data_IF_942058918137
#
_entry.id   IF_942058918137
#
_cell.length_a   1.000
_cell.length_b   1.000
_cell.length_c   1.000
_cell.angle_alpha   90.00
_cell.angle_beta   90.00
_cell.angle_gamma   90.00
#
_symmetry.space_group_name_H-M   'P 1'
#
loop_
_entity.id
_entity.type
_entity.pdbx_description
1 polymer ?
#
# COMPACT_ATOMS: atom_id res chain seq x y z
N UNK A 1 9.83 -34.40 -55.12
CA UNK A 1 9.55 -32.85 -55.20
C UNK A 1 8.09 -32.74 -55.05
N UNK A 2 7.71 -31.97 -54.39
CA UNK A 2 7.46 -30.38 -53.48
C UNK A 2 6.72 -30.43 -52.42
N UNK A 3 7.10 -30.03 -51.51
CA UNK A 3 6.64 -29.50 -50.40
C UNK A 3 6.30 -28.22 -49.95
N UNK A 4 4.93 -27.36 -49.91
CA UNK A 4 5.30 -26.88 -49.19
C UNK A 4 4.70 -26.17 -47.62
N UNK A 5 4.93 -25.47 -46.75
CA UNK A 5 5.27 -25.21 -45.71
C UNK A 5 3.71 -24.14 -45.59
N UNK A 6 3.58 -24.05 -43.86
CA UNK A 6 2.77 -23.69 -43.25
C UNK A 6 1.53 -24.23 -42.83
N UNK A 7 1.61 -24.68 -41.28
CA UNK A 7 1.07 -23.26 -40.45
C UNK A 7 1.30 -24.18 -38.85
N UNK A 8 2.64 -24.02 -38.23
CA UNK A 8 2.83 -24.43 -36.72
C UNK A 8 2.32 -23.21 -35.89
N UNK A 9 0.79 -23.97 -35.46
CA UNK A 9 0.17 -22.74 -34.44
C UNK A 9 0.12 -23.12 -33.32
N UNK A 10 1.72 -22.48 -32.84
CA UNK A 10 1.71 -23.20 -31.51
C UNK A 10 0.28 -22.28 -30.79
N UNK A 11 -0.21 -22.75 -30.00
CA UNK A 11 -1.60 -22.11 -28.95
C UNK A 11 -0.42 -21.55 -28.23
N UNK A 12 -0.52 -20.28 -27.82
CA UNK A 12 0.06 -19.74 -26.57
C UNK A 12 -1.48 -19.51 -25.72
N UNK A 13 -1.81 -20.74 -24.89
CA UNK A 13 -2.44 -20.80 -24.21
C UNK A 13 -2.48 -20.81 -22.76
N UNK A 14 -2.45 -19.68 -21.91
CA UNK A 14 -2.07 -20.27 -20.19
C UNK A 14 -1.52 -18.90 -19.54
N UNK A 15 -0.84 -17.67 -20.05
CA UNK A 15 -0.21 -16.67 -19.47
C UNK A 15 -0.95 -15.48 -18.57
N UNK A 16 -2.18 -15.53 -18.42
CA UNK A 16 -2.88 -14.31 -18.31
C UNK A 16 -3.16 -14.54 -16.62
N UNK A 17 -3.25 -15.12 -15.96
CA UNK A 17 -2.87 -15.48 -14.19
C UNK A 17 -2.42 -14.48 -12.88
N UNK A 18 -1.19 -13.58 -13.57
CA UNK A 18 -0.51 -13.06 -12.82
C UNK A 18 -0.64 -11.35 -12.96
N UNK A 19 -1.71 -10.95 -12.59
CA UNK A 19 -2.52 -9.72 -12.51
C UNK A 19 -3.15 -8.98 -11.68
N UNK A 20 -3.62 -9.86 -10.37
CA UNK A 20 -4.50 -9.32 -9.18
C UNK A 20 -3.70 -8.10 -8.58
N UNK A 21 -2.04 -8.66 -7.96
CA UNK A 21 -2.43 -7.60 -7.01
C UNK A 21 -1.70 -6.05 -7.26
N UNK A 22 -1.60 -5.94 -8.91
CA UNK A 22 -1.58 -4.53 -9.25
C UNK A 22 -2.26 -3.95 -9.29
N UNK A 23 -3.74 -3.89 -9.05
CA UNK A 23 -5.31 -3.30 -8.87
C UNK A 23 -5.07 -2.96 -7.58
N UNK A 24 -4.89 -3.33 -6.13
CA UNK A 24 -4.77 -2.82 -5.12
C UNK A 24 -3.91 -1.60 -5.08
N UNK A 25 -2.68 -1.75 -5.82
CA UNK A 25 -2.03 -0.23 -5.54
C UNK A 25 -2.28 1.10 -6.42
N UNK A 26 -3.05 0.38 -7.88
CA UNK A 26 -3.45 1.30 -8.68
C UNK A 26 -4.71 2.21 -8.29
N UNK A 27 -5.45 1.36 -7.35
CA UNK A 27 -6.88 2.26 -7.30
C UNK A 27 -7.02 2.71 -5.69
N UNK A 28 -5.71 3.21 -5.47
CA UNK A 28 -5.30 3.90 -3.85
C UNK A 28 -4.94 5.48 -4.24
N UNK A 29 -5.65 6.24 -3.77
CA UNK A 29 -5.51 7.59 -4.17
C UNK A 29 -5.14 8.36 -2.99
N UNK A 30 -4.23 7.88 -1.68
CA UNK A 30 -3.68 8.39 -0.69
C UNK A 30 -2.00 8.72 -1.70
N UNK A 31 -2.06 10.52 -1.72
CA UNK A 31 -1.20 10.94 -1.64
C UNK A 31 -0.01 10.80 -0.50
N UNK A 32 1.27 11.10 -0.77
CA UNK A 32 2.27 10.70 0.36
C UNK A 32 2.07 11.85 1.40
N UNK A 33 2.16 12.75 1.15
CA UNK A 33 1.34 14.17 1.41
C UNK A 33 0.07 14.12 2.55
N UNK A 34 -0.81 13.12 2.31
CA UNK A 34 -1.81 13.39 2.68
C UNK A 34 -1.50 11.94 3.78
N UNK A 35 -0.60 11.26 3.72
CA UNK A 35 -0.18 9.92 4.50
C UNK A 35 0.63 10.96 5.37
N UNK A 36 1.26 11.52 5.09
CA UNK A 36 2.48 12.12 6.14
C UNK A 36 1.24 12.75 6.75
N UNK A 37 0.30 14.23 6.46
CA UNK A 37 0.03 14.45 7.02
C UNK A 37 -1.14 13.58 8.63
N UNK A 38 -1.93 12.73 7.69
CA UNK A 38 -2.58 12.22 8.84
C UNK A 38 -2.03 11.51 10.17
N UNK A 39 -0.56 11.07 9.63
CA UNK A 39 0.22 9.91 10.40
C UNK A 39 1.17 11.17 11.29
N UNK A 40 1.61 12.50 10.74
CA UNK A 40 1.96 13.39 12.01
C UNK A 40 1.10 13.53 12.83
N UNK A 41 -0.39 13.63 12.81
CA UNK A 41 -1.22 14.26 13.83
C UNK A 41 -1.50 13.32 14.81
N UNK A 42 -1.59 11.76 14.61
CA UNK A 42 -1.00 10.56 15.65
C UNK A 42 -0.01 10.55 16.42
N UNK A 43 0.88 11.03 15.60
CA UNK A 43 2.48 10.45 15.90
C UNK A 43 2.78 12.03 16.60
N UNK A 44 2.21 13.17 17.23
CA UNK A 44 2.62 13.82 17.67
C UNK A 44 3.72 14.83 16.50
N UNK A 45 4.07 14.88 15.30
CA UNK A 45 5.13 15.63 15.11
C UNK A 45 3.89 16.30 13.54
N UNK A 46 5.16 17.17 13.20
CA UNK A 46 4.95 17.72 12.07
C UNK A 46 5.03 17.27 10.83
N UNK A 47 4.25 17.29 9.89
CA UNK A 47 4.32 16.05 8.53
C UNK A 47 5.89 16.84 7.89
N UNK A 48 6.31 17.51 7.73
CA UNK A 48 7.85 17.56 7.44
C UNK A 48 8.66 17.33 8.13
N UNK A 49 8.27 17.13 9.63
CA UNK A 49 9.34 16.14 10.37
C UNK A 49 9.59 14.37 9.59
N UNK A 50 8.62 13.99 8.80
CA UNK A 50 8.61 12.72 8.57
C UNK A 50 8.59 12.26 7.05
N UNK A 51 9.02 11.03 7.06
CA UNK A 51 9.96 10.70 5.52
C UNK A 51 9.11 9.32 5.73
N UNK A 52 8.65 9.18 4.38
CA UNK A 52 8.19 7.99 4.22
C UNK A 52 8.98 7.12 3.66
N UNK A 53 9.35 5.90 4.31
CA UNK A 53 10.95 4.92 4.26
C UNK A 53 10.48 4.10 3.43
N UNK A 54 8.81 3.49 3.25
CA UNK A 54 8.20 2.46 2.57
C UNK A 54 6.68 2.66 2.52
N UNK A 55 6.00 1.92 1.53
CA UNK A 55 4.58 2.02 1.41
C UNK A 55 3.90 0.98 0.77
N UNK A 56 3.30 0.07 1.18
CA UNK A 56 2.19 -1.15 0.29
C UNK A 56 1.03 -0.86 0.49
N UNK A 57 -0.13 -1.20 -0.22
CA UNK A 57 -1.17 -1.81 -0.13
C UNK A 57 -1.59 -2.70 -0.34
N UNK A 58 -2.87 -3.16 0.71
CA UNK A 58 -3.27 -4.98 0.51
C UNK A 58 -4.47 -4.82 0.81
N UNK A 59 -5.38 -4.80 0.04
CA UNK A 59 -6.86 -4.56 -0.11
C UNK A 59 -7.20 -3.31 0.21
N UNK A 60 -7.75 -2.92 1.68
CA UNK A 60 -8.00 -1.49 1.90
C UNK A 60 -7.30 -1.25 2.91
N UNK A 61 -5.88 -1.45 3.01
CA UNK A 61 -5.00 -1.06 4.13
C UNK A 61 -3.89 -0.27 3.30
N UNK A 62 -3.60 0.50 3.65
CA UNK A 62 -2.18 0.83 3.80
C UNK A 62 -1.18 0.83 4.79
N UNK A 63 0.04 0.26 4.24
CA UNK A 63 0.84 0.13 5.44
C UNK A 63 2.21 0.75 4.95
N UNK A 64 2.32 1.84 6.22
CA UNK A 64 3.42 2.81 6.05
C UNK A 64 4.82 2.62 7.19
N UNK A 65 6.14 2.54 6.55
CA UNK A 65 6.93 2.84 7.31
C UNK A 65 7.44 4.40 7.24
N UNK A 66 7.33 4.69 8.58
CA UNK A 66 8.09 6.50 8.51
C UNK A 66 9.57 6.43 9.81
N UNK A 67 10.13 7.33 8.95
CA UNK A 67 10.72 7.94 9.88
C UNK A 67 11.27 9.16 9.97
N UNK A 68 11.25 9.50 11.25
CA UNK A 68 11.45 10.67 11.90
C UNK A 68 12.48 12.00 11.80
N UNK A 69 12.80 12.88 11.69
CA UNK A 69 14.08 13.58 11.83
C UNK A 69 14.81 13.66 12.86
N UNK A 70 14.10 13.13 14.44
CA UNK A 70 15.00 12.68 15.41
C UNK A 70 15.39 11.16 15.47
N UNK A 71 15.26 10.07 14.29
CA UNK A 71 15.81 9.19 13.91
C UNK A 71 14.60 7.84 14.65
N UNK A 72 13.63 8.12 15.55
CA UNK A 72 12.46 7.55 15.59
C UNK A 72 11.91 7.10 14.32
N UNK A 73 11.74 5.35 14.09
CA UNK A 73 10.84 5.04 13.25
C UNK A 73 9.67 4.26 13.45
N UNK A 74 8.41 4.71 12.62
CA UNK A 74 7.42 3.86 12.77
C UNK A 74 6.32 3.07 11.78
N UNK A 75 6.06 2.15 12.20
CA UNK A 75 4.98 1.60 11.26
C UNK A 75 3.64 1.89 11.45
N UNK A 76 2.52 2.44 10.30
CA UNK A 76 1.09 2.77 10.70
C UNK A 76 0.73 2.16 9.52
N UNK A 77 -0.55 2.33 9.66
CA UNK A 77 -1.69 1.31 9.05
C UNK A 77 -2.87 2.23 8.70
N UNK A 78 -3.22 2.95 7.67
CA UNK A 78 -4.11 3.46 7.16
C UNK A 78 -5.31 2.99 6.52
N UNK A 79 -6.47 2.54 7.18
CA UNK A 79 -7.58 2.18 6.57
C UNK A 79 -8.41 2.94 5.90
N UNK A 80 -8.66 2.20 4.05
CA UNK A 80 -9.51 3.49 3.21
C UNK A 80 -8.58 4.24 2.15
N UNK A 81 -9.12 5.14 1.59
CA UNK A 81 -8.01 6.04 0.73
C UNK A 81 -8.72 5.48 -0.77
N UNK A 82 -8.73 4.12 -1.18
CA UNK A 82 -9.07 3.70 -1.95
C UNK A 82 -10.37 3.25 -3.07
N UNK A 83 -10.55 3.21 -4.00
CA UNK A 83 -11.91 2.70 -4.83
C UNK A 83 -12.82 2.18 -3.92
N UNK A 84 -12.59 1.06 -3.19
CA UNK A 84 -13.21 0.03 -2.46
C UNK A 84 -13.92 0.89 -0.96
N UNK A 85 -13.06 2.09 -1.04
CA UNK A 85 -13.84 2.62 0.80
C UNK A 85 -13.85 3.88 -0.12
N UNK A 86 -14.17 4.31 -1.59
CA UNK A 86 -15.04 5.14 -2.46
C UNK A 86 -14.12 6.82 -1.82
N UNK A 87 -12.86 6.18 -1.54
CA UNK A 87 -12.11 7.37 -0.85
C UNK A 87 -12.05 7.86 0.33
N UNK A 88 -13.05 7.47 1.04
CA UNK A 88 -13.29 7.41 2.61
C UNK A 88 -12.32 6.78 3.27
N UNK A 89 -11.74 7.93 4.83
CA UNK A 89 -10.06 7.06 5.15
C UNK A 89 -10.73 6.81 6.90
N UNK A 90 -10.20 6.10 7.54
CA UNK A 90 -10.48 6.13 8.73
C UNK A 90 -8.70 6.85 9.56
N UNK A 91 -9.06 7.63 10.71
CA UNK A 91 -7.45 8.08 11.18
C UNK A 91 -6.41 6.60 11.43
N UNK A 92 -5.30 6.84 10.84
CA UNK A 92 -4.13 5.78 11.00
C UNK A 92 -3.95 5.35 12.50
N UNK A 93 -3.43 4.20 12.49
CA UNK A 93 -2.98 3.15 13.68
C UNK A 93 -1.76 3.33 13.20
N UNK A 94 -0.98 3.71 14.54
CA UNK A 94 0.47 3.75 14.56
C UNK A 94 1.52 3.26 15.64
N UNK A 95 2.17 2.53 15.81
CA UNK A 95 3.15 2.21 16.69
C UNK A 95 5.19 2.18 16.27
N UNK A 96 5.98 2.24 17.65
CA UNK A 96 7.09 2.24 17.22
C UNK A 96 7.45 0.80 15.91
N UNK A 97 8.38 1.31 15.20
CA UNK A 97 8.89 -0.01 14.40
C UNK A 97 9.37 -0.80 15.53
N UNK A 98 8.78 -1.98 15.01
CA UNK A 98 8.85 -3.11 15.80
C UNK A 98 7.86 -3.92 16.72
N UNK A 99 6.69 -2.76 17.49
CA UNK A 99 5.82 -2.97 17.91
C UNK A 99 4.41 -3.26 16.82
N UNK A 100 3.77 -4.04 17.44
CA UNK A 100 2.44 -4.56 16.98
C UNK A 100 2.00 -3.02 17.11
N UNK A 101 1.19 -2.76 15.15
CA UNK A 101 0.36 -1.57 15.49
C UNK A 101 -1.19 -2.50 15.64
N UNK A 102 -2.14 -1.62 16.68
CA UNK A 102 -2.84 -2.38 17.03
C UNK A 102 -3.97 -1.46 16.58
N UNK A 103 -4.38 -2.05 15.21
CA UNK A 103 -5.70 -1.01 14.27
C UNK A 103 -7.14 -1.63 14.65
N UNK A 104 -7.24 -2.43 15.84
CA UNK A 104 -8.31 -2.92 15.77
C UNK A 104 -8.47 -2.39 18.28
N UNK A 105 -9.53 -1.39 18.49
CA UNK A 105 -9.45 -0.97 19.49
C UNK A 105 -10.00 -1.97 20.38
N UNK A 106 -10.27 -3.43 20.00
CA UNK A 106 -10.12 -4.83 20.83
C UNK A 106 -8.98 -6.11 20.79
N UNK A 107 -8.32 -5.33 20.13
CA UNK A 107 -6.96 -6.46 20.31
C UNK A 107 -5.96 -5.84 21.71
N UNK A 108 -6.19 -6.26 22.14
CA UNK A 108 -5.71 -6.35 23.84
C UNK A 108 -4.39 -7.05 23.62
#
# INVERSE_FOLDING_TARGET
MKAPHLLIAIVISGGLLVGCTSLAQSTNTLSDERIQSMTAGVLGYEPSELTIASRRTEGTNTYVNLQANDGREFTCVVNGGNLLSMGMTNPPSCSRKGEPVRSNPLQL
#
